data_IF_751188400341
#
_entry.id   IF_751188400341
#
_cell.length_a   1.000
_cell.length_b   1.000
_cell.length_c   1.000
_cell.angle_alpha   90.00
_cell.angle_beta   90.00
_cell.angle_gamma   90.00
#
_symmetry.space_group_name_H-M   'P 1'
#
loop_
_entity.id
_entity.type
_entity.pdbx_description
1 polymer ?
#
# COMPACT_ATOMS: atom_id res chain seq x y z
N UNK A 1 -6.38 11.38 10.95
CA UNK A 1 -5.37 11.60 10.01
C UNK A 1 -4.48 10.35 10.16
N UNK A 2 -3.75 10.37 11.26
CA UNK A 2 -2.73 9.34 11.14
C UNK A 2 -3.19 8.11 11.03
N UNK A 3 -4.07 7.60 11.67
CA UNK A 3 -4.01 6.07 11.99
C UNK A 3 -4.72 5.41 9.88
N UNK A 4 -5.39 6.51 8.93
CA UNK A 4 -5.72 6.33 7.91
C UNK A 4 -4.55 5.80 6.92
N UNK A 5 -3.76 7.02 7.59
CA UNK A 5 -2.38 7.00 6.38
C UNK A 5 -1.78 6.21 6.75
N UNK A 6 -1.44 5.78 8.46
CA UNK A 6 -0.76 4.12 8.36
C UNK A 6 -1.34 2.85 7.67
N UNK A 7 -2.83 2.92 7.90
CA UNK A 7 -3.29 1.85 7.38
C UNK A 7 -2.94 1.56 5.75
N UNK A 8 -3.09 2.77 4.83
CA UNK A 8 -3.00 2.94 3.55
C UNK A 8 -1.55 2.51 3.30
N UNK A 9 -0.23 2.77 4.02
CA UNK A 9 0.94 2.42 3.86
C UNK A 9 1.52 1.30 4.15
N UNK A 10 0.86 0.95 4.88
CA UNK A 10 0.79 -0.90 4.98
C UNK A 10 0.02 -1.92 4.32
N UNK A 11 -0.79 -1.58 3.61
CA UNK A 11 -1.83 -2.20 2.67
C UNK A 11 -0.86 -2.43 1.26
N UNK A 12 -0.19 -3.49 1.65
CA UNK A 12 0.80 -4.17 0.24
C UNK A 12 -0.13 -4.13 -1.08
N UNK A 13 -1.01 -4.30 -1.11
CA UNK A 13 -2.07 -4.23 -2.44
C UNK A 13 -2.11 -3.08 -3.18
N UNK A 14 -1.92 -1.87 -2.05
CA UNK A 14 -2.08 -0.67 -2.94
C UNK A 14 -0.85 0.32 -2.58
N UNK A 15 0.47 -0.53 -1.85
CA UNK A 15 1.34 0.08 -2.45
C UNK A 15 2.30 -0.62 -3.51
N UNK A 16 1.55 -1.26 -3.92
CA UNK A 16 2.26 -1.49 -5.29
C UNK A 16 1.60 -1.26 -6.58
N UNK A 17 0.47 -0.57 -6.01
CA UNK A 17 -0.48 0.22 -7.55
C UNK A 17 0.19 1.08 -7.64
N UNK A 18 -0.34 1.66 -9.16
CA UNK A 18 0.48 3.05 -9.83
C UNK A 18 -0.88 4.03 -8.81
N UNK A 19 -2.04 3.79 -8.42
CA UNK A 19 -2.45 4.91 -7.95
C UNK A 19 -2.20 5.66 -6.41
N UNK A 20 -1.18 4.59 -5.63
CA UNK A 20 -0.65 5.35 -4.59
C UNK A 20 0.23 6.50 -4.44
N UNK A 21 0.71 6.32 -6.06
CA UNK A 21 2.02 7.22 -5.89
C UNK A 21 1.38 9.12 -5.66
N UNK A 22 0.25 8.89 -6.33
CA UNK A 22 -0.39 10.49 -6.25
C UNK A 22 -0.59 10.94 -4.95
N UNK A 23 -0.67 9.95 -3.89
CA UNK A 23 -1.31 10.31 -2.52
C UNK A 23 0.15 10.58 -1.85
N UNK A 24 0.97 9.86 -2.28
CA UNK A 24 2.36 9.63 -1.35
C UNK A 24 2.97 11.11 -2.19
N UNK A 25 2.92 10.85 -3.49
CA UNK A 25 4.03 12.19 -3.70
C UNK A 25 3.20 13.80 -3.14
N UNK A 26 1.82 13.67 -2.79
CA UNK A 26 1.56 14.74 -2.24
C UNK A 26 2.20 15.09 -0.68
N UNK A 27 2.33 13.51 -0.22
CA UNK A 27 2.77 13.90 0.94
C UNK A 27 4.31 14.57 1.28
N UNK A 28 5.06 13.68 0.45
CA UNK A 28 6.78 14.22 0.57
C UNK A 28 7.15 13.83 -0.64
N UNK A 29 6.76 14.81 -2.07
CA UNK A 29 7.63 14.17 -2.99
C UNK A 29 8.49 13.82 -3.52
N UNK A 30 9.47 14.54 -2.83
CA UNK A 30 11.06 13.98 -2.21
C UNK A 30 11.57 12.55 -1.88
N UNK A 31 10.95 12.57 -1.13
CA UNK A 31 11.02 11.86 -0.44
C UNK A 31 10.45 10.29 -0.88
N UNK A 32 9.54 10.23 -1.31
CA UNK A 32 8.67 9.19 -2.42
C UNK A 32 9.49 9.24 -3.61
N UNK A 33 10.00 9.90 -4.12
CA UNK A 33 10.77 9.90 -5.79
C UNK A 33 12.12 9.16 -5.37
N UNK A 34 12.88 9.03 -4.06
CA UNK A 34 14.04 8.59 -3.67
C UNK A 34 13.86 6.70 -3.21
N UNK A 35 12.80 6.55 -2.77
CA UNK A 35 12.55 5.42 -1.70
C UNK A 35 11.64 4.57 -2.33
N UNK A 36 9.97 5.58 -2.57
CA UNK A 36 9.03 4.37 -2.81
C UNK A 36 8.54 3.91 -2.07
N UNK A 37 8.93 4.23 -0.39
CA UNK A 37 8.54 3.42 0.74
C UNK A 37 7.65 4.58 1.93
N UNK A 38 6.31 4.51 1.30
CA UNK A 38 5.11 5.16 2.29
C UNK A 38 5.40 4.96 3.53
N UNK A 39 5.86 3.70 4.30
CA UNK A 39 6.41 3.92 5.64
C UNK A 39 7.29 4.70 6.49
N UNK A 40 8.74 4.80 5.34
CA UNK A 40 9.77 5.38 5.39
C UNK A 40 8.80 7.57 5.83
N UNK A 41 8.13 7.51 4.62
CA UNK A 41 7.54 8.67 5.07
C UNK A 41 6.69 9.22 6.11
N UNK A 42 6.33 8.19 6.69
CA UNK A 42 5.34 8.42 7.65
C UNK A 42 5.91 9.03 9.08
N UNK A 43 7.46 8.16 8.98
CA UNK A 43 8.14 8.10 10.36
C UNK A 43 9.06 9.28 10.11
N UNK A 44 9.32 9.76 8.87
CA UNK A 44 9.91 11.04 8.95
C UNK A 44 8.90 12.03 8.82
N UNK A 45 8.08 12.28 9.05
CA UNK A 45 6.94 13.79 8.42
C UNK A 45 6.61 14.54 9.54
N UNK A 46 6.81 15.56 9.29
CA UNK A 46 6.88 16.55 10.63
C UNK A 46 5.56 16.74 10.62
N UNK A 47 5.46 17.60 12.00
CA UNK A 47 4.56 17.59 12.99
C UNK A 47 3.61 18.89 12.14
N UNK A 48 4.42 20.06 11.28
CA UNK A 48 4.35 21.10 10.45
C UNK A 48 3.81 20.43 9.15
N UNK A 49 4.35 19.62 9.05
CA UNK A 49 3.45 18.95 7.39
C UNK A 49 2.57 18.16 7.66
N UNK A 50 2.30 17.52 8.56
CA UNK A 50 0.86 17.02 8.84
C UNK A 50 -0.27 18.24 9.35
N UNK A 51 -0.22 18.65 9.74
CA UNK A 51 -1.07 20.24 9.71
C UNK A 51 -1.44 20.39 8.39
N UNK A 52 -0.43 20.77 7.94
CA UNK A 52 -0.37 21.91 7.08
C UNK A 52 -1.19 20.35 5.85
N UNK A 53 -1.46 18.97 5.56
CA UNK A 53 -2.27 18.28 5.06
C UNK A 53 -3.13 17.54 5.71
N UNK A 54 -3.65 18.05 6.99
CA UNK A 54 -4.90 18.44 7.32
C UNK A 54 -5.84 19.37 7.30
N UNK A 55 -5.10 20.32 6.78
CA UNK A 55 -5.76 22.15 6.49
C UNK A 55 -5.93 21.83 4.82
N UNK A 56 -5.39 20.52 4.13
CA UNK A 56 -5.37 20.56 2.82
C UNK A 56 -7.07 19.51 2.44
N UNK A 57 -7.76 20.53 1.92
CA UNK A 57 -9.24 20.29 1.31
C UNK A 57 -9.12 19.34 0.76
N UNK A 58 -8.08 19.44 -0.44
CA UNK A 58 -8.00 18.53 -1.33
C UNK A 58 -6.97 17.41 -0.83
N UNK A 59 -6.05 17.43 -0.37
CA UNK A 59 -5.67 16.45 -0.13
C UNK A 59 -6.74 15.23 1.01
N UNK A 60 -7.35 15.62 1.72
CA UNK A 60 -8.03 14.98 2.84
C UNK A 60 -9.17 14.54 1.49
N UNK A 61 -9.92 15.16 0.48
CA UNK A 61 -10.57 14.49 -0.54
C UNK A 61 -9.90 13.01 -1.34
N UNK A 62 -8.73 13.00 -1.64
CA UNK A 62 -7.95 12.29 -1.77
C UNK A 62 -7.74 10.89 -1.17
N UNK A 63 -7.16 11.27 -0.22
CA UNK A 63 -7.11 10.69 1.39
C UNK A 63 -8.43 9.44 1.55
N UNK A 64 -9.55 10.58 1.64
CA UNK A 64 -10.78 9.82 1.59
C UNK A 64 -10.84 8.65 0.61
N UNK A 65 -11.03 9.61 -0.96
CA UNK A 65 -11.02 8.33 -1.84
C UNK A 65 -10.79 7.24 -2.02
N UNK A 66 -8.80 6.98 -1.18
CA UNK A 66 -7.67 5.76 -1.43
C UNK A 66 -8.61 4.61 -0.10
N UNK A 67 -9.03 5.33 0.96
CA UNK A 67 -9.94 4.54 2.05
C UNK A 67 -11.53 4.08 1.73
N UNK A 68 -12.52 4.88 0.45
CA UNK A 68 -13.39 4.11 0.44
C UNK A 68 -12.93 3.54 -0.69
N UNK A 69 -12.21 3.20 -1.78
CA UNK A 69 -11.48 2.27 -2.58
C UNK A 69 -11.03 1.19 -2.18
N UNK A 70 -10.26 1.35 -0.77
CA UNK A 70 -9.80 0.40 0.12
C UNK A 70 -11.04 -0.94 0.71
N UNK A 71 -11.89 -0.09 1.01
CA UNK A 71 -13.10 -0.61 1.56
C UNK A 71 -13.61 -1.66 0.96
N UNK A 72 -14.08 -1.07 -0.40
CA UNK A 72 -14.93 -1.50 -1.28
C UNK A 72 -13.93 -3.32 -2.03
N UNK A 73 -12.65 -2.78 -1.72
CA UNK A 73 -12.46 -3.81 -2.52
C UNK A 73 -11.93 -4.88 -1.21
N UNK A 74 -11.56 -4.83 -0.33
CA UNK A 74 -12.16 -5.72 0.64
C UNK A 74 -12.94 -6.17 1.44
N UNK A 75 -14.46 -5.74 0.53
CA UNK A 75 -15.66 -6.76 0.25
C UNK A 75 -15.84 -7.34 -0.81
N UNK A 76 -15.39 -6.58 -1.76
CA UNK A 76 -15.43 -7.47 -3.11
C UNK A 76 -14.76 -8.79 -3.07
N UNK A 77 -15.62 -9.81 -3.71
CA UNK A 77 -15.83 -11.08 -3.92
C UNK A 77 -14.35 -11.32 -4.88
N UNK A 78 -13.57 -11.55 -4.67
CA UNK A 78 -12.26 -12.16 -5.83
C UNK A 78 -12.82 -13.34 -7.21
N UNK A 79 -12.04 -13.49 -7.85
CA UNK A 79 -11.99 -14.41 -9.51
C UNK A 79 -12.48 -15.78 -8.22
N UNK A 80 -11.52 -16.03 -7.68
CA UNK A 80 -11.18 -17.31 -7.06
C UNK A 80 -12.35 -17.61 -6.03
N UNK A 81 -12.66 -16.55 -5.28
CA UNK A 81 -14.12 -16.75 -4.74
C UNK A 81 -14.91 -17.08 -5.24
N UNK A 82 -15.50 -16.16 -6.33
CA UNK A 82 -16.66 -16.58 -7.42
C UNK A 82 -16.40 -17.86 -7.97
N UNK A 83 -15.00 -18.78 -8.61
CA UNK A 83 -15.16 -19.72 -9.42
C UNK A 83 -15.62 -21.06 -8.74
N UNK A 84 -14.36 -20.67 -7.37
CA UNK A 84 -14.23 -22.41 -6.18
C UNK A 84 -14.82 -21.90 -5.50
N UNK A 85 -15.72 -21.21 -5.13
CA UNK A 85 -16.23 -20.95 -3.49
C UNK A 85 -15.19 -20.80 -2.28
N UNK A 86 -15.38 -21.16 -1.42
CA UNK A 86 -14.51 -21.71 -0.13
C UNK A 86 -14.58 -22.72 0.30
N UNK A 87 -14.47 -23.71 -0.69
CA UNK A 87 -14.41 -24.94 -0.63
C UNK A 87 -12.41 -25.47 -0.66
N UNK A 88 -11.93 -24.47 -1.14
CA UNK A 88 -10.31 -24.79 -1.82
C UNK A 88 -9.73 -23.64 -1.02
N UNK A 89 -8.56 -24.45 -0.46
CA UNK A 89 -7.91 -23.27 0.28
C UNK A 89 -6.08 -23.59 -0.23
N UNK A 90 -5.53 -22.29 -1.03
CA UNK A 90 -4.17 -22.66 -1.64
C UNK A 90 -3.30 -21.54 -0.59
N UNK A 91 -2.33 -22.53 -0.18
CA UNK A 91 -1.17 -21.65 0.60
C UNK A 91 0.08 -21.44 -0.63
N UNK A 92 0.81 -20.60 -0.46
CA UNK A 92 1.99 -20.26 -1.49
C UNK A 92 3.44 -20.12 -0.31
N UNK A 93 4.21 -20.99 -0.04
CA UNK A 93 5.61 -20.97 0.47
C UNK A 93 6.77 -20.49 -0.07
N UNK A 94 7.38 -19.21 0.51
CA UNK A 94 8.30 -19.42 -0.10
C UNK A 94 9.24 -18.93 0.67
N UNK A 95 10.71 -19.19 1.01
CA UNK A 95 11.96 -18.47 1.96
C UNK A 95 12.08 -17.05 1.93
N UNK A 96 11.51 -15.96 1.02
CA UNK A 96 11.45 -15.27 0.71
C UNK A 96 10.46 -14.27 0.16
N UNK A 97 9.97 -12.99 0.07
CA UNK A 97 9.23 -11.98 -1.01
C UNK A 97 9.10 -10.98 -0.93
N UNK A 98 9.74 -10.57 -2.28
CA UNK A 98 10.26 -8.92 -2.28
C UNK A 98 8.76 -8.32 -3.05
N UNK A 99 8.18 -7.77 -1.64
CA UNK A 99 6.25 -7.43 -2.24
C UNK A 99 6.47 -5.34 -1.87
N UNK A 100 7.38 -5.40 -0.84
CA UNK A 100 6.85 -3.54 -0.94
C UNK A 100 8.13 -3.02 -0.15
N UNK A 101 9.05 -1.65 -0.15
CA UNK A 101 10.17 -1.12 0.52
C UNK A 101 9.45 -0.63 2.03
N UNK A 102 8.09 -0.80 1.47
CA UNK A 102 7.84 -0.74 2.93
C UNK A 102 7.58 -1.85 4.54
N UNK A 103 7.75 -2.91 3.90
CA UNK A 103 8.18 -4.17 4.02
C UNK A 103 9.27 -4.74 3.84
N UNK A 104 10.04 -4.81 4.42
CA UNK A 104 11.83 -4.62 4.05
C UNK A 104 12.56 -6.19 4.53
N UNK A 105 11.71 -7.09 3.79
CA UNK A 105 12.31 -8.68 3.31
C UNK A 105 13.40 -9.02 2.80
N UNK A 106 14.07 -9.31 2.88
CA UNK A 106 15.23 -9.46 1.97
C UNK A 106 14.85 -10.33 0.97
N UNK A 107 15.07 -10.00 -0.22
CA UNK A 107 14.80 -10.69 -1.05
C UNK A 107 15.96 -10.65 -2.74
N UNK A 108 16.32 -11.71 -3.00
CA UNK A 108 16.65 -12.15 -4.09
C UNK A 108 15.85 -12.22 -5.64
N UNK A 109 16.24 -13.10 -6.72
CA UNK A 109 15.19 -12.91 -7.93
C UNK A 109 14.27 -14.03 -7.74
N UNK A 110 14.72 -14.52 -6.71
CA UNK A 110 13.37 -15.63 -6.73
C UNK A 110 12.33 -14.97 -5.28
N UNK A 111 12.91 -14.16 -4.08
CA UNK A 111 11.85 -13.29 -3.61
C UNK A 111 11.11 -12.34 -4.52
N UNK A 112 11.89 -11.86 -5.28
CA UNK A 112 10.85 -10.41 -6.69
C UNK A 112 10.14 -11.61 -7.30
N UNK A 113 10.21 -12.86 -7.82
CA UNK A 113 9.70 -13.58 -8.29
C UNK A 113 8.34 -14.32 -7.41
N UNK A 114 8.74 -14.39 -6.54
CA UNK A 114 7.51 -14.60 -5.59
C UNK A 114 6.58 -13.39 -5.17
N UNK A 115 7.13 -12.73 -4.60
CA UNK A 115 6.26 -11.08 -4.53
C UNK A 115 5.62 -10.50 -6.04
N UNK A 116 6.06 -10.83 -7.22
CA UNK A 116 5.09 -10.47 -8.26
C UNK A 116 4.31 -11.43 -8.77
N UNK A 117 4.42 -12.98 -8.36
CA UNK A 117 3.05 -13.96 -8.32
C UNK A 117 2.18 -13.68 -7.51
N UNK A 118 2.52 -12.84 -6.07
CA UNK A 118 1.44 -12.84 -5.43
C UNK A 118 1.25 -11.40 -5.18
N UNK A 119 1.28 -10.57 -6.10
CA UNK A 119 0.28 -9.35 -6.53
C UNK A 119 -0.15 -9.34 -8.25
N UNK A 120 -0.10 -10.74 -8.62
CA UNK A 120 -0.59 -10.84 -10.21
C UNK A 120 -2.09 -11.61 -9.46
#
# INVERSE_FOLDING_TARGET
MGIDLHTLALDLRRCSSYFANELWEKVDPELWKKTRNPWLILQTLSDIRKKELEQDKAFSSLLKSHLERREKDLQASNWFEKTHGKTISIAYFSMEFGLSESLPIYSGGLGLLAGDHLKA
#
